data_IF_780009478710
#
_entry.id   IF_780009478710
#
_cell.length_a   1.000
_cell.length_b   1.000
_cell.length_c   1.000
_cell.angle_alpha   90.00
_cell.angle_beta   90.00
_cell.angle_gamma   90.00
#
_symmetry.space_group_name_H-M   'P 1'
#
loop_
_entity.id
_entity.type
_entity.pdbx_description
1 polymer ?
#
# COMPACT_ATOMS: atom_id res chain seq x y z
N UNK A 1 53.65 7.80 -24.01
CA UNK A 1 54.32 7.24 -22.41
C UNK A 1 54.22 6.49 -21.52
N UNK A 2 55.04 5.40 -22.03
CA UNK A 2 55.53 4.35 -20.82
C UNK A 2 54.17 3.19 -20.69
N UNK A 3 54.39 1.78 -20.58
CA UNK A 3 53.99 0.95 -19.79
C UNK A 3 53.33 -0.04 -21.40
N UNK A 4 53.79 -1.32 -21.86
CA UNK A 4 54.75 -2.67 -20.88
C UNK A 4 55.63 -2.89 -21.69
N UNK A 5 56.74 -2.91 -20.94
CA UNK A 5 58.27 -3.68 -21.49
C UNK A 5 57.81 -4.98 -20.24
N UNK A 6 57.37 -6.20 -21.15
CA UNK A 6 57.18 -6.80 -20.17
C UNK A 6 58.43 -7.87 -19.83
N UNK A 7 58.73 -7.53 -19.06
CA UNK A 7 60.16 -8.12 -18.26
C UNK A 7 59.82 -9.55 -17.70
N UNK A 8 59.85 -10.55 -18.90
CA UNK A 8 59.79 -11.94 -18.24
C UNK A 8 61.72 -12.12 -17.21
N UNK A 9 61.14 -11.48 -16.38
CA UNK A 9 62.17 -12.16 -15.19
C UNK A 9 63.07 -13.53 -15.83
N UNK A 10 64.35 -13.57 -15.59
CA UNK A 10 64.88 -14.58 -16.07
C UNK A 10 64.53 -16.01 -14.85
N UNK A 11 64.26 -15.24 -13.37
CA UNK A 11 64.15 -16.15 -11.91
C UNK A 11 62.85 -16.63 -12.04
N UNK A 12 61.74 -16.52 -13.16
CA UNK A 12 60.99 -17.50 -13.04
C UNK A 12 60.88 -18.61 -13.69
N UNK A 13 62.00 -18.71 -14.97
CA UNK A 13 61.97 -19.78 -15.57
C UNK A 13 63.09 -20.83 -14.91
N UNK A 14 64.33 -20.27 -13.70
CA UNK A 14 64.77 -21.41 -13.05
C UNK A 14 63.86 -21.54 -11.67
N UNK A 15 62.79 -21.07 -10.94
CA UNK A 15 61.87 -21.50 -10.28
C UNK A 15 60.88 -22.74 -11.21
N UNK A 16 60.56 -22.58 -12.00
CA UNK A 16 59.75 -23.47 -12.86
C UNK A 16 60.64 -25.16 -13.34
N UNK A 17 62.37 -24.87 -13.61
CA UNK A 17 62.71 -25.61 -13.96
C UNK A 17 63.51 -26.64 -12.24
N UNK A 18 63.72 -26.32 -11.80
CA UNK A 18 63.81 -26.76 -10.11
C UNK A 18 62.31 -27.43 -9.64
N UNK A 19 61.21 -26.99 -10.29
CA UNK A 19 60.19 -27.61 -9.37
C UNK A 19 59.83 -28.97 -10.06
N UNK A 20 60.44 -28.77 -11.42
CA UNK A 20 59.86 -29.83 -12.36
C UNK A 20 61.06 -31.00 -12.06
N UNK A 21 62.42 -30.35 -11.92
CA UNK A 21 63.76 -31.81 -11.21
C UNK A 21 62.87 -32.34 -10.26
N UNK A 22 62.57 -31.24 -8.86
CA UNK A 22 61.72 -32.09 -8.28
C UNK A 22 60.87 -32.87 -7.95
N UNK A 23 60.08 -32.50 -9.09
CA UNK A 23 58.78 -33.50 -9.41
C UNK A 23 59.23 -34.76 -10.13
N UNK A 24 60.27 -34.81 -10.92
CA UNK A 24 60.98 -35.60 -11.34
C UNK A 24 61.47 -36.73 -10.58
N UNK A 25 62.21 -36.42 -9.16
CA UNK A 25 63.13 -37.13 -8.71
C UNK A 25 61.98 -37.73 -7.38
N UNK A 26 60.75 -36.88 -7.00
CA UNK A 26 59.59 -37.54 -6.32
C UNK A 26 59.00 -38.79 -7.12
N UNK A 27 58.58 -38.69 -8.50
CA UNK A 27 58.50 -39.55 -9.43
C UNK A 27 59.38 -41.10 -9.99
N UNK A 28 60.52 -40.71 -9.72
CA UNK A 28 61.22 -41.36 -9.63
C UNK A 28 61.57 -42.57 -8.44
N UNK A 29 61.77 -41.74 -7.11
CA UNK A 29 61.55 -42.51 -6.06
C UNK A 29 60.34 -43.00 -5.50
N UNK A 30 59.00 -42.74 -6.13
CA UNK A 30 58.00 -43.91 -5.56
C UNK A 30 57.79 -44.74 -6.91
N UNK A 31 58.46 -44.40 -8.21
CA UNK A 31 58.60 -45.45 -9.00
C UNK A 31 59.78 -46.97 -8.34
N UNK A 32 60.50 -46.34 -7.99
CA UNK A 32 61.28 -47.76 -7.31
C UNK A 32 60.67 -47.95 -6.05
N UNK A 33 60.16 -47.34 -5.24
CA UNK A 33 59.15 -47.95 -4.07
C UNK A 33 58.25 -48.61 -4.48
N UNK A 34 57.29 -48.52 -5.65
CA UNK A 34 56.08 -49.51 -6.22
C UNK A 34 57.17 -50.35 -6.97
N UNK A 35 57.91 -50.29 -7.75
CA UNK A 35 58.84 -51.74 -8.31
C UNK A 35 59.35 -52.50 -7.18
N UNK A 36 59.89 -51.97 -6.53
CA UNK A 36 60.35 -52.92 -4.98
C UNK A 36 59.26 -53.10 -4.21
N UNK A 37 58.11 -52.84 -3.72
CA UNK A 37 56.91 -53.22 -3.31
C UNK A 37 56.54 -54.80 -4.14
N UNK A 38 56.44 -54.45 -5.36
CA UNK A 38 55.63 -55.51 -6.09
C UNK A 38 56.67 -56.41 -6.89
N UNK A 39 57.97 -56.78 -6.16
CA UNK A 39 58.88 -57.73 -6.78
C UNK A 39 60.00 -57.90 -5.29
N UNK A 40 58.78 -58.57 -4.54
CA UNK A 40 59.80 -58.92 -3.10
C UNK A 40 60.54 -60.28 -3.31
N UNK A 41 59.52 -61.29 -4.15
CA UNK A 41 59.99 -62.73 -4.03
C UNK A 41 60.67 -62.72 -5.29
N UNK A 42 61.64 -63.96 -5.95
CA UNK A 42 62.18 -64.47 -6.59
C UNK A 42 61.22 -64.87 -7.47
N UNK A 43 59.99 -65.52 -7.52
CA UNK A 43 58.78 -66.25 -7.91
C UNK A 43 57.83 -65.03 -8.49
N UNK A 44 58.19 -63.78 -8.72
CA UNK A 44 57.43 -62.40 -9.07
C UNK A 44 58.26 -61.83 -10.27
N UNK A 45 59.05 -62.56 -10.42
CA UNK A 45 60.19 -62.16 -11.70
C UNK A 45 59.19 -62.92 -12.91
N UNK A 46 58.68 -64.14 -12.44
CA UNK A 46 57.42 -64.59 -13.91
C UNK A 46 56.38 -63.60 -14.24
N UNK A 47 56.66 -62.80 -13.39
CA UNK A 47 55.37 -61.50 -14.10
C UNK A 47 55.64 -60.24 -14.28
N UNK A 48 56.94 -59.89 -14.07
CA UNK A 48 57.91 -58.68 -14.63
C UNK A 48 57.22 -58.74 -16.15
N UNK A 49 57.32 -59.76 -16.85
CA UNK A 49 56.63 -59.52 -18.75
C UNK A 49 55.29 -59.27 -18.20
N UNK A 50 54.63 -59.34 -17.49
CA UNK A 50 52.94 -59.03 -17.29
C UNK A 50 53.25 -57.42 -17.16
N UNK A 51 54.18 -57.31 -15.65
CA UNK A 51 54.10 -55.86 -15.24
C UNK A 51 54.32 -54.81 -15.99
N UNK A 52 55.62 -55.16 -17.16
CA UNK A 52 56.00 -54.34 -18.72
C UNK A 52 55.65 -54.12 -19.15
N UNK A 53 54.71 -54.93 -19.78
CA UNK A 53 53.17 -54.77 -20.68
C UNK A 53 52.45 -53.88 -19.91
N UNK A 54 52.12 -54.16 -19.15
CA UNK A 54 50.60 -53.40 -18.22
C UNK A 54 51.44 -51.77 -18.20
N UNK A 55 52.42 -51.66 -17.53
CA UNK A 55 53.03 -50.17 -17.36
C UNK A 55 53.83 -49.72 -18.80
N UNK A 56 53.85 -50.30 -20.33
CA UNK A 56 53.96 -49.84 -21.16
C UNK A 56 52.61 -49.53 -22.04
N UNK A 57 51.02 -50.27 -21.39
CA UNK A 57 50.19 -50.05 -21.97
C UNK A 57 49.63 -48.54 -21.11
N UNK A 58 50.02 -48.57 -19.80
CA UNK A 58 49.78 -47.30 -18.95
C UNK A 58 50.42 -46.30 -19.46
N UNK A 59 51.45 -46.41 -19.95
CA UNK A 59 52.57 -45.06 -20.58
C UNK A 59 51.60 -44.89 -21.74
N UNK A 60 50.84 -45.43 -22.56
CA UNK A 60 50.74 -45.30 -23.68
C UNK A 60 49.56 -44.76 -23.71
N UNK A 61 48.62 -44.87 -22.63
CA UNK A 61 47.48 -44.22 -22.25
C UNK A 61 47.29 -43.29 -21.77
N UNK A 62 48.81 -43.10 -20.84
CA UNK A 62 48.94 -41.58 -20.20
C UNK A 62 49.40 -40.99 -21.34
N UNK A 63 49.90 -41.04 -22.62
CA UNK A 63 50.67 -40.12 -23.57
C UNK A 63 49.47 -39.57 -24.61
N UNK A 64 48.51 -40.85 -24.66
CA UNK A 64 47.33 -40.51 -25.86
C UNK A 64 46.61 -39.84 -24.87
N UNK A 65 46.20 -39.76 -23.60
CA UNK A 65 45.57 -38.46 -22.86
C UNK A 65 46.28 -37.55 -22.83
N UNK A 66 47.30 -37.29 -22.34
CA UNK A 66 48.25 -36.07 -22.46
C UNK A 66 48.04 -35.40 -23.93
N UNK A 67 48.18 -36.53 -25.03
CA UNK A 67 48.15 -35.62 -26.39
C UNK A 67 46.88 -35.01 -26.59
N UNK A 68 45.80 -35.84 -26.14
CA UNK A 68 44.56 -35.20 -26.19
C UNK A 68 44.28 -34.31 -25.60
N UNK A 69 44.69 -33.55 -24.07
CA UNK A 69 44.59 -33.03 -23.69
C UNK A 69 45.26 -31.84 -24.23
N UNK A 70 47.01 -32.06 -24.40
CA UNK A 70 47.22 -30.62 -24.90
C UNK A 70 46.73 -30.37 -26.39
N UNK A 71 46.55 -31.01 -26.88
CA UNK A 71 45.70 -30.57 -28.36
C UNK A 71 44.30 -29.94 -28.31
N UNK A 72 43.65 -30.68 -26.98
CA UNK A 72 42.21 -29.22 -26.19
C UNK A 72 42.98 -28.77 -25.84
N UNK A 73 43.89 -28.00 -24.94
CA UNK A 73 44.19 -26.90 -24.42
C UNK A 73 44.38 -26.02 -25.67
N UNK A 74 45.34 -26.73 -26.19
CA UNK A 74 45.80 -25.38 -27.88
C UNK A 74 44.57 -25.14 -28.30
N UNK A 75 43.74 -25.93 -28.84
CA UNK A 75 42.46 -25.68 -29.50
C UNK A 75 41.86 -24.72 -29.19
N UNK A 76 41.24 -24.71 -27.97
CA UNK A 76 40.83 -24.02 -27.02
C UNK A 76 41.29 -22.62 -26.80
N UNK A 77 42.74 -22.39 -27.03
CA UNK A 77 43.94 -21.39 -26.71
C UNK A 77 43.24 -20.86 -28.19
N UNK A 78 43.55 -21.21 -29.44
CA UNK A 78 43.74 -20.75 -30.33
C UNK A 78 42.14 -19.89 -30.96
N UNK A 79 41.28 -21.07 -30.08
CA UNK A 79 39.74 -20.17 -30.34
C UNK A 79 39.74 -19.12 -29.57
N UNK A 80 40.13 -18.68 -28.07
CA UNK A 80 40.24 -17.91 -27.26
C UNK A 80 40.79 -16.73 -28.12
N UNK A 81 42.10 -16.72 -28.60
CA UNK A 81 42.67 -15.49 -29.52
C UNK A 81 41.96 -15.18 -30.23
N UNK A 82 41.29 -16.06 -31.24
CA UNK A 82 40.62 -15.84 -32.14
C UNK A 82 39.18 -14.90 -32.18
N UNK A 83 38.69 -15.33 -31.20
CA UNK A 83 37.29 -14.66 -30.25
C UNK A 83 38.07 -13.37 -29.97
N UNK A 84 39.26 -13.11 -29.29
CA UNK A 84 39.83 -12.04 -28.93
C UNK A 84 40.14 -10.88 -30.21
N UNK A 85 40.46 -11.18 -31.17
CA UNK A 85 40.83 -10.74 -32.05
C UNK A 85 39.42 -10.30 -33.03
N UNK A 86 38.68 -11.19 -32.69
CA UNK A 86 37.18 -10.66 -33.30
C UNK A 86 36.40 -9.44 -32.66
N UNK A 87 36.38 -10.02 -31.08
CA UNK A 87 36.25 -8.76 -30.11
C UNK A 87 36.91 -7.48 -30.11
N UNK A 88 38.48 -7.02 -30.78
CA UNK A 88 38.86 -6.11 -30.72
C UNK A 88 38.66 -5.42 -32.08
N UNK A 89 38.04 -6.43 -33.09
CA UNK A 89 37.94 -5.41 -34.37
C UNK A 89 36.30 -5.53 -33.99
N UNK A 90 35.14 -6.21 -33.46
CA UNK A 90 34.22 -5.11 -33.26
C UNK A 90 34.04 -4.24 -32.40
N UNK A 91 34.99 -4.24 -31.51
CA UNK A 91 35.53 -2.50 -30.47
C UNK A 91 35.82 -2.07 -31.47
N UNK A 92 36.59 -1.37 -32.39
CA UNK A 92 37.06 -0.59 -33.28
C UNK A 92 35.98 -0.17 -33.99
N UNK A 93 35.02 -1.24 -34.55
CA UNK A 93 33.91 -1.12 -35.39
C UNK A 93 32.66 -0.13 -34.65
N UNK A 94 32.73 -0.50 -33.03
CA UNK A 94 31.94 0.28 -32.17
C UNK A 94 32.61 1.12 -32.63
N UNK A 95 33.35 1.55 -31.95
CA UNK A 95 34.21 2.58 -31.60
C UNK A 95 33.74 4.19 -33.13
N UNK A 96 34.37 3.52 -34.19
CA UNK A 96 34.12 4.06 -35.64
C UNK A 96 32.77 4.63 -35.53
N UNK A 97 31.90 3.17 -35.40
CA UNK A 97 30.15 3.45 -35.81
C UNK A 97 29.48 4.81 -34.61
N UNK A 98 29.99 4.69 -33.53
CA UNK A 98 29.77 5.77 -32.59
C UNK A 98 30.33 6.78 -32.87
N UNK A 99 31.76 7.42 -33.12
CA UNK A 99 32.02 8.78 -33.82
C UNK A 99 31.13 9.03 -34.86
N UNK A 100 30.66 8.36 -35.76
CA UNK A 100 30.19 8.49 -37.40
C UNK A 100 29.04 9.01 -36.89
N UNK A 101 28.37 8.26 -35.93
CA UNK A 101 26.99 8.45 -35.34
C UNK A 101 27.27 10.20 -34.55
N UNK A 102 28.25 10.30 -33.79
CA UNK A 102 28.59 11.74 -32.98
C UNK A 102 28.15 12.71 -33.85
N UNK A 103 28.92 12.42 -34.95
CA UNK A 103 29.40 13.41 -36.22
C UNK A 103 28.12 13.71 -37.03
N UNK A 104 27.15 12.97 -36.91
CA UNK A 104 25.85 12.97 -37.46
C UNK A 104 25.10 13.75 -36.81
N UNK A 105 24.93 13.54 -35.51
CA UNK A 105 24.36 14.30 -34.65
C UNK A 105 24.67 15.76 -34.11
N UNK A 106 26.20 16.09 -34.54
CA UNK A 106 26.08 17.52 -34.64
C UNK A 106 25.75 18.00 -35.92
N UNK A 107 25.63 17.08 -36.73
CA UNK A 107 24.98 17.97 -38.03
C UNK A 107 23.77 18.45 -38.00
N UNK A 108 23.31 17.76 -36.70
CA UNK A 108 21.35 17.63 -36.66
C UNK A 108 21.04 19.02 -35.87
N UNK A 109 22.14 19.36 -34.83
CA UNK A 109 22.03 20.72 -33.90
C UNK A 109 21.72 21.86 -34.56
N UNK A 110 21.75 22.19 -36.21
CA UNK A 110 22.10 23.55 -36.47
C UNK A 110 20.53 22.93 -37.55
N UNK A 111 19.89 21.98 -37.47
CA UNK A 111 18.97 21.52 -38.25
C UNK A 111 17.53 22.11 -36.92
N UNK A 112 17.82 21.87 -35.85
CA UNK A 112 17.01 22.62 -34.63
C UNK A 112 16.29 23.85 -34.67
N UNK A 113 17.48 24.71 -34.95
CA UNK A 113 16.83 25.84 -35.45
C UNK A 113 16.03 26.59 -36.70
N UNK A 114 16.47 25.74 -37.70
CA UNK A 114 16.05 25.84 -38.95
C UNK A 114 14.23 25.32 -38.88
N UNK A 115 14.36 23.67 -37.90
CA UNK A 115 13.11 23.55 -37.77
C UNK A 115 11.89 24.19 -36.33
N UNK A 116 12.76 25.58 -36.25
CA UNK A 116 12.25 26.23 -35.10
C UNK A 116 10.50 26.70 -35.32
N UNK A 117 10.99 27.26 -36.71
CA UNK A 117 9.35 27.67 -37.02
C UNK A 117 8.42 26.40 -38.06
N UNK A 118 9.12 25.88 -38.63
CA UNK A 118 8.09 23.99 -38.57
C UNK A 118 7.53 23.68 -37.02
N UNK A 119 8.63 23.78 -36.00
CA UNK A 119 7.88 23.35 -34.76
C UNK A 119 6.94 24.28 -33.94
N UNK A 120 6.80 25.43 -34.08
CA UNK A 120 5.69 26.59 -34.70
C UNK A 120 4.86 25.89 -35.22
N UNK A 121 4.82 26.04 -36.22
CA UNK A 121 3.70 25.91 -37.11
C UNK A 121 2.94 24.23 -37.01
N UNK A 122 3.76 23.62 -36.39
CA UNK A 122 3.53 22.49 -36.06
C UNK A 122 2.52 22.42 -34.64
N UNK A 123 3.31 23.00 -33.87
CA UNK A 123 2.50 23.27 -32.48
C UNK A 123 0.93 23.87 -33.08
N UNK A 124 0.70 24.81 -33.65
CA UNK A 124 -0.47 25.37 -33.99
C UNK A 124 -1.69 24.80 -34.19
N UNK A 125 -0.54 23.89 -35.95
CA UNK A 125 -1.91 22.65 -36.27
C UNK A 125 -2.45 21.80 -35.03
N UNK A 126 -1.20 21.88 -34.14
CA UNK A 126 -1.85 20.60 -33.03
C UNK A 126 -2.91 20.97 -32.31
N UNK A 127 -2.53 22.11 -31.99
CA UNK A 127 -3.83 23.20 -31.44
C UNK A 127 -4.65 23.45 -31.62
N UNK A 128 -4.83 23.50 -32.67
CA UNK A 128 -6.20 23.80 -33.64
C UNK A 128 -6.99 22.68 -33.97
N UNK A 129 -5.89 21.24 -33.90
CA UNK A 129 -6.77 19.74 -34.62
C UNK A 129 -7.06 19.42 -33.07
N UNK A 130 -6.41 19.81 -32.14
CA UNK A 130 -6.90 19.45 -30.62
C UNK A 130 -7.86 20.65 -30.66
N UNK A 131 -8.44 21.61 -30.63
CA UNK A 131 -9.21 22.83 -30.57
C UNK A 131 -10.73 22.29 -31.47
N UNK A 132 -10.56 21.38 -32.60
CA UNK A 132 -11.53 20.95 -33.63
C UNK A 132 -12.01 19.97 -33.06
N UNK A 133 -10.96 19.23 -32.90
CA UNK A 133 -11.44 17.56 -31.83
C UNK A 133 -12.62 17.79 -30.87
N UNK A 134 -12.01 18.84 -29.94
CA UNK A 134 -12.64 18.62 -28.48
C UNK A 134 -13.77 19.98 -28.56
N UNK A 135 -14.58 20.86 -29.91
CA UNK A 135 -15.04 21.78 -30.21
C UNK A 135 -16.53 20.90 -29.67
N UNK A 136 -16.59 19.91 -30.21
CA UNK A 136 -18.18 19.58 -29.89
C UNK A 136 -18.41 19.47 -28.01
N UNK A 137 -17.40 18.76 -27.69
CA UNK A 137 -17.27 18.70 -26.06
C UNK A 137 -17.46 19.73 -25.28
N UNK A 138 -16.64 20.74 -26.16
CA UNK A 138 -16.60 22.07 -25.62
C UNK A 138 -18.17 22.90 -25.11
N UNK A 139 -18.41 23.36 -26.63
CA UNK A 139 -19.81 23.62 -26.55
C UNK A 139 -20.75 22.85 -25.60
N UNK A 140 -20.93 21.57 -25.69
CA UNK A 140 -21.45 20.68 -25.06
C UNK A 140 -21.59 20.74 -23.71
N UNK A 141 -20.67 21.37 -22.73
CA UNK A 141 -20.23 21.21 -21.82
C UNK A 141 -21.31 22.45 -20.99
N UNK A 142 -21.79 23.40 -21.76
CA UNK A 142 -22.41 24.68 -20.97
C UNK A 142 -24.18 23.56 -20.93
N UNK A 143 -24.29 23.11 -21.89
CA UNK A 143 -26.03 22.01 -21.80
C UNK A 143 -25.75 20.66 -20.99
N UNK A 144 -24.77 20.01 -20.69
CA UNK A 144 -24.42 19.03 -19.74
C UNK A 144 -24.73 19.41 -18.11
N UNK A 145 -23.85 20.69 -18.10
CA UNK A 145 -23.96 21.69 -16.51
C UNK A 145 -25.33 21.75 -16.00
N UNK A 146 -26.06 22.28 -17.36
CA UNK A 146 -27.70 22.31 -16.83
C UNK A 146 -28.23 21.01 -16.68
N UNK A 147 -27.86 20.36 -17.46
CA UNK A 147 -28.74 18.61 -17.15
C UNK A 147 -28.36 17.78 -16.44
N UNK A 148 -26.78 18.37 -15.69
CA UNK A 148 -26.42 17.36 -14.87
C UNK A 148 -26.99 17.87 -13.40
N UNK A 149 -27.39 19.31 -13.25
CA UNK A 149 -28.03 20.17 -12.06
C UNK A 149 -29.13 19.48 -12.15
N UNK A 150 -29.95 19.41 -13.08
CA UNK A 150 -31.52 18.61 -13.07
C UNK A 150 -31.36 17.70 -12.95
N UNK A 151 -30.71 16.41 -13.25
CA UNK A 151 -30.50 15.60 -12.63
C UNK A 151 -29.99 14.97 -10.77
N UNK A 152 -29.29 15.83 -10.94
CA UNK A 152 -28.85 15.88 -8.77
C UNK A 152 -30.35 16.23 -8.68
N UNK A 153 -31.17 17.33 -8.91
CA UNK A 153 -32.37 17.73 -8.26
C UNK A 153 -33.51 16.47 -8.47
N UNK A 154 -33.25 15.70 -9.24
CA UNK A 154 -34.00 14.88 -9.72
C UNK A 154 -33.96 13.43 -8.71
N UNK A 155 -32.81 12.87 -8.12
CA UNK A 155 -32.27 12.26 -7.08
C UNK A 155 -31.12 11.28 -8.34
N UNK A 156 -30.79 11.33 -9.34
CA UNK A 156 -30.91 10.28 -10.72
C UNK A 156 -28.77 10.76 -10.43
N UNK A 157 -28.25 10.03 -9.34
CA UNK A 157 -26.94 10.49 -9.27
C UNK A 157 -26.17 9.97 -10.26
N UNK A 158 -26.28 8.56 -10.19
CA UNK A 158 -25.56 7.66 -11.25
C UNK A 158 -25.61 8.61 -12.67
N UNK A 159 -26.45 8.99 -13.11
CA UNK A 159 -26.79 9.35 -14.61
C UNK A 159 -25.41 11.25 -14.17
N UNK A 160 -26.04 11.99 -13.46
CA UNK A 160 -25.50 12.98 -13.64
C UNK A 160 -24.00 12.62 -13.32
N UNK A 161 -23.35 11.95 -12.55
CA UNK A 161 -22.08 11.10 -12.30
C UNK A 161 -21.17 10.90 -13.76
N UNK A 162 -22.12 10.37 -14.23
CA UNK A 162 -21.42 9.95 -15.67
C UNK A 162 -21.16 11.06 -17.16
N UNK A 163 -22.24 12.47 -16.55
CA UNK A 163 -21.56 13.21 -17.16
C UNK A 163 -21.28 13.92 -16.55
N UNK A 164 -20.95 14.26 -15.54
CA UNK A 164 -19.79 14.97 -14.78
C UNK A 164 -18.51 14.19 -15.40
N UNK A 165 -18.28 12.82 -15.25
CA UNK A 165 -17.36 12.17 -15.82
C UNK A 165 -16.40 12.33 -17.43
N UNK A 166 -17.73 12.79 -18.02
CA UNK A 166 -17.91 13.39 -19.77
C UNK A 166 -17.10 14.66 -20.25
N UNK A 167 -17.14 15.46 -18.74
CA UNK A 167 -16.90 17.00 -18.90
C UNK A 167 -15.66 16.60 -18.16
N UNK A 168 -15.60 15.76 -17.38
CA UNK A 168 -14.01 15.58 -16.34
C UNK A 168 -13.15 14.93 -17.73
N UNK A 169 -13.37 14.21 -18.48
CA UNK A 169 -12.39 13.51 -19.61
C UNK A 169 -12.09 14.53 -20.22
N UNK A 170 -13.27 15.35 -21.23
CA UNK A 170 -12.54 16.60 -22.12
C UNK A 170 -12.01 17.63 -21.63
N UNK A 171 -12.14 18.28 -20.10
CA UNK A 171 -11.36 18.83 -19.39
C UNK A 171 -9.58 18.42 -19.27
N UNK A 172 -9.08 17.08 -18.67
CA UNK A 172 -8.32 16.74 -18.33
C UNK A 172 -7.31 16.23 -19.86
N UNK A 173 -8.59 16.07 -20.47
CA UNK A 173 -7.62 15.74 -22.27
C UNK A 173 -6.61 16.81 -22.68
N UNK A 174 -7.62 18.02 -22.41
CA UNK A 174 -7.23 19.53 -23.11
C UNK A 174 -6.15 19.87 -21.97
N UNK A 175 -5.71 19.60 -20.53
CA UNK A 175 -5.01 20.07 -20.06
C UNK A 175 -3.77 18.96 -19.99
N UNK A 176 -4.06 17.42 -20.28
CA UNK A 176 -2.75 16.59 -21.00
C UNK A 176 -2.24 17.27 -21.99
N UNK A 177 -3.00 17.36 -22.90
CA UNK A 177 -2.38 17.95 -24.31
C UNK A 177 -1.52 19.60 -23.71
N UNK A 178 -2.03 20.09 -22.80
CA UNK A 178 -1.31 21.39 -22.72
C UNK A 178 -0.33 21.43 -22.16
N UNK A 179 0.38 20.49 -21.06
CA UNK A 179 1.44 19.73 -20.68
C UNK A 179 2.18 18.66 -21.29
N UNK A 180 1.76 18.59 -22.79
CA UNK A 180 2.33 18.03 -23.65
C UNK A 180 3.47 19.30 -24.62
N UNK A 181 3.05 20.47 -24.17
CA UNK A 181 3.59 21.91 -25.14
C UNK A 181 4.70 22.46 -23.85
N UNK A 182 5.92 21.87 -24.84
CA UNK A 182 7.34 22.30 -23.53
C UNK A 182 7.37 23.99 -23.81
N UNK A 183 7.03 25.00 -23.37
CA UNK A 183 7.14 26.54 -23.75
C UNK A 183 6.27 26.52 -22.39
N UNK A 184 7.07 26.59 -21.32
CA UNK A 184 6.71 26.53 -19.61
C UNK A 184 6.38 28.44 -19.78
N UNK A 185 6.53 29.00 -20.35
CA UNK A 185 5.82 30.77 -20.10
C UNK A 185 4.18 30.99 -20.35
N UNK A 186 4.04 30.13 -21.91
CA UNK A 186 2.05 30.30 -21.87
C UNK A 186 1.55 29.03 -21.44
N UNK A 187 2.51 27.86 -20.66
CA UNK A 187 0.97 27.27 -20.45
C UNK A 187 0.31 27.48 -18.60
N UNK A 188 0.87 28.68 -18.27
CA UNK A 188 0.57 29.16 -17.09
C UNK A 188 -0.89 29.77 -17.46
N UNK A 189 -0.73 30.68 -18.17
CA UNK A 189 -1.82 31.27 -18.90
C UNK A 189 -3.00 30.36 -19.71
N UNK A 190 -2.70 29.78 -20.14
CA UNK A 190 -3.39 28.55 -20.81
C UNK A 190 -3.83 27.50 -20.18
N UNK A 191 -3.40 26.92 -19.05
CA UNK A 191 -3.90 26.34 -17.74
C UNK A 191 -4.72 27.30 -17.28
N UNK A 192 -5.15 27.98 -16.79
CA UNK A 192 -5.67 29.07 -16.25
C UNK A 192 -6.76 29.75 -17.09
N UNK A 193 -6.78 29.67 -18.26
CA UNK A 193 -8.22 29.87 -19.03
C UNK A 193 -8.91 28.74 -19.43
N UNK A 194 -8.47 27.47 -19.02
CA UNK A 194 -9.31 25.90 -19.28
C UNK A 194 -9.51 25.89 -18.07
N UNK A 195 -8.85 26.12 -16.78
CA UNK A 195 -9.61 26.09 -15.30
C UNK A 195 -10.78 26.90 -15.01
N UNK A 196 -11.09 28.05 -15.14
CA UNK A 196 -11.93 29.08 -15.46
C UNK A 196 -12.92 28.81 -16.64
N UNK A 197 -12.41 28.28 -17.32
CA UNK A 197 -13.76 27.78 -18.45
C UNK A 197 -14.44 26.71 -18.00
N UNK A 198 -14.21 25.91 -17.28
CA UNK A 198 -14.41 24.64 -16.52
C UNK A 198 -14.90 24.52 -14.96
N UNK A 199 -14.94 26.10 -14.29
CA UNK A 199 -14.94 26.56 -13.03
C UNK A 199 -16.85 26.15 -12.58
N UNK A 200 -17.93 25.62 -13.72
CA UNK A 200 -18.89 25.43 -13.03
C UNK A 200 -18.67 23.69 -12.39
N UNK A 201 -17.85 22.98 -13.22
CA UNK A 201 -17.32 21.55 -13.27
C UNK A 201 -17.12 21.16 -11.57
N UNK A 202 -16.45 22.45 -10.54
CA UNK A 202 -15.34 22.08 -9.67
C UNK A 202 -16.99 22.15 -8.55
N UNK A 203 -17.85 23.11 -9.08
CA UNK A 203 -19.21 23.76 -8.43
C UNK A 203 -19.87 22.24 -8.43
N UNK A 204 -20.28 21.33 -9.44
CA UNK A 204 -20.95 20.48 -10.21
C UNK A 204 -20.16 18.86 -8.79
N UNK A 205 -18.80 18.86 -9.22
CA UNK A 205 -18.65 17.99 -8.20
C UNK A 205 -18.71 17.91 -6.97
N UNK A 206 -18.49 19.21 -6.20
CA UNK A 206 -18.88 19.49 -4.76
C UNK A 206 -20.12 19.38 -4.60
N UNK A 207 -21.24 19.62 -5.14
CA UNK A 207 -22.54 19.46 -4.91
C UNK A 207 -22.81 17.98 -4.84
N UNK A 208 -22.35 17.16 -5.81
CA UNK A 208 -22.27 15.74 -5.99
C UNK A 208 -21.80 14.84 -4.63
N UNK A 209 -20.65 15.67 -4.05
CA UNK A 209 -19.85 14.87 -3.06
C UNK A 209 -20.80 14.76 -1.80
N UNK A 210 -21.27 16.59 -1.36
CA UNK A 210 -22.48 16.76 -0.64
C UNK A 210 -23.51 16.03 -0.73
N UNK A 211 -24.12 15.56 -1.87
CA UNK A 211 -25.33 14.59 -2.18
C UNK A 211 -25.38 12.91 -1.65
N UNK A 212 -24.05 12.86 -1.81
CA UNK A 212 -23.09 11.62 -1.93
C UNK A 212 -23.14 11.20 -0.22
N UNK A 213 -22.26 12.16 0.55
CA UNK A 213 -21.58 12.59 2.16
C UNK A 213 -23.44 12.49 2.40
N UNK A 214 -24.40 13.11 2.39
CA UNK A 214 -25.59 12.93 2.70
C UNK A 214 -26.30 12.03 3.00
N UNK A 215 -26.37 10.96 2.11
CA UNK A 215 -26.83 9.72 1.85
C UNK A 215 -25.70 8.52 2.95
N UNK A 216 -24.64 8.75 2.81
CA UNK A 216 -23.71 7.89 3.49
C UNK A 216 -23.93 8.19 5.04
N UNK A 217 -23.94 9.69 5.41
CA UNK A 217 -23.89 10.05 6.75
C UNK A 217 -25.58 9.81 7.23
N UNK A 218 -26.82 9.45 6.26
CA UNK A 218 -27.67 9.13 6.77
C UNK A 218 -28.05 7.23 6.66
N UNK A 219 -27.03 6.48 6.34
CA UNK A 219 -26.94 5.01 5.94
C UNK A 219 -27.85 4.50 6.97
N UNK A 220 -28.37 4.60 7.95
CA UNK A 220 -29.36 3.96 8.83
C UNK A 220 -30.65 4.22 7.90
N UNK A 221 -30.92 5.69 8.02
CA UNK A 221 -32.56 6.19 7.48
C UNK A 221 -32.53 5.53 5.90
N UNK A 222 -31.35 5.26 4.98
CA UNK A 222 -31.03 4.72 3.92
C UNK A 222 -31.26 3.23 3.69
N UNK A 223 -30.76 2.66 4.52
CA UNK A 223 -30.59 0.60 4.64
C UNK A 223 -32.19 0.97 5.17
N UNK A 224 -33.11 1.34 5.40
CA UNK A 224 -34.46 0.85 5.71
C UNK A 224 -35.31 1.41 4.81
N UNK A 225 -34.89 3.23 4.45
CA UNK A 225 -36.53 3.37 3.50
C UNK A 225 -35.79 3.64 1.90
N UNK A 226 -34.87 3.57 1.84
CA UNK A 226 -34.14 3.44 0.35
C UNK A 226 -32.59 3.03 -0.05
N UNK A 227 -32.59 1.24 0.17
CA UNK A 227 -31.47 0.87 0.54
C UNK A 227 -30.03 0.93 -1.23
N UNK A 228 -31.29 1.57 -2.23
CA UNK A 228 -30.69 2.32 -3.88
C UNK A 228 -29.99 3.20 -3.63
N UNK A 229 -30.41 4.34 -2.81
CA UNK A 229 -29.75 5.51 -2.66
C UNK A 229 -28.33 5.26 -2.07
N UNK A 230 -28.12 4.13 -1.17
CA UNK A 230 -27.20 3.72 -0.33
C UNK A 230 -25.74 3.40 -1.45
N UNK A 231 -26.42 2.52 -1.90
CA UNK A 231 -26.10 1.59 -3.48
C UNK A 231 -25.30 2.54 -4.32
N UNK A 232 -26.31 3.02 -5.13
CA UNK A 232 -25.74 4.25 -5.88
C UNK A 232 -24.86 5.18 -5.64
N UNK A 233 -24.97 5.43 -3.87
CA UNK A 233 -23.59 5.91 -3.51
C UNK A 233 -22.27 5.89 -3.66
N UNK A 234 -22.72 4.51 -2.87
CA UNK A 234 -21.37 3.48 -2.95
C UNK A 234 -20.63 3.18 -4.54
N UNK A 235 -21.53 2.93 -5.42
CA UNK A 235 -21.00 2.96 -6.58
C UNK A 235 -20.27 3.88 -7.45
N UNK A 236 -20.66 5.32 -7.04
CA UNK A 236 -19.76 6.25 -7.96
C UNK A 236 -18.63 6.32 -6.45
N UNK A 237 -18.58 6.20 -5.76
CA UNK A 237 -17.34 5.93 -4.52
C UNK A 237 -16.59 4.66 -5.20
N UNK A 238 -17.19 3.67 -5.60
CA UNK A 238 -16.06 2.64 -6.10
C UNK A 238 -15.50 2.99 -7.59
N UNK A 239 -16.44 3.81 -8.42
CA UNK A 239 -16.00 4.69 -9.61
C UNK A 239 -15.06 5.37 -9.39
N UNK A 240 -14.57 6.55 -8.80
CA UNK A 240 -13.87 7.92 -8.31
C UNK A 240 -12.70 7.04 -7.99
N UNK A 241 -12.78 6.23 -7.24
CA UNK A 241 -12.01 5.32 -6.48
C UNK A 241 -11.20 4.61 -8.01
N UNK A 242 -11.87 4.04 -8.53
CA UNK A 242 -10.92 3.13 -10.18
C UNK A 242 -10.33 4.23 -10.79
N UNK A 243 -10.75 5.93 -10.99
CA UNK A 243 -10.20 6.46 -11.79
C UNK A 243 -9.25 7.53 -11.16
N UNK A 244 -9.06 7.75 -10.15
CA UNK A 244 -7.86 7.55 -8.90
C UNK A 244 -6.95 6.65 -9.45
N UNK A 245 -6.65 5.69 -9.18
CA UNK A 245 -6.05 4.54 -9.47
C UNK A 245 -5.56 4.47 -10.87
N UNK A 246 -6.17 4.70 -11.54
CA UNK A 246 -5.79 5.03 -12.92
C UNK A 246 -5.13 6.27 -13.63
N UNK A 247 -5.53 7.46 -12.86
CA UNK A 247 -4.37 8.53 -12.59
C UNK A 247 -3.47 8.48 -11.86
N UNK A 248 -3.23 7.63 -10.49
CA UNK A 248 -1.84 6.97 -10.16
C UNK A 248 -0.81 6.94 -10.85
N UNK A 249 -1.42 5.80 -11.17
CA UNK A 249 -0.38 4.58 -12.48
C UNK A 249 0.03 5.23 -14.00
N UNK A 250 -0.88 6.42 -14.56
CA UNK A 250 -0.31 7.22 -15.61
C UNK A 250 0.38 8.02 -14.76
N UNK A 251 0.52 8.60 -13.53
CA UNK A 251 1.76 9.76 -13.37
C UNK A 251 2.86 9.16 -13.18
N UNK A 252 2.66 8.11 -12.54
CA UNK A 252 4.40 6.98 -12.71
C UNK A 252 4.80 7.03 -13.86
N UNK A 253 3.76 6.75 -14.63
CA UNK A 253 4.43 6.23 -16.65
C UNK A 253 4.42 7.00 -17.45
N UNK A 254 3.94 8.45 -17.16
CA UNK A 254 3.86 9.39 -18.18
C UNK A 254 4.24 10.95 -17.56
N UNK A 255 4.52 11.06 -16.04
CA UNK A 255 4.39 12.06 -15.13
C UNK A 255 3.23 13.40 -15.33
N UNK A 256 2.04 12.82 -15.82
CA UNK A 256 0.99 14.02 -15.98
C UNK A 256 0.20 13.12 -14.74
N UNK A 257 -0.42 14.13 -14.11
CA UNK A 257 -2.08 14.03 -13.07
C UNK A 257 -3.01 15.29 -13.32
N UNK A 258 -4.10 15.10 -13.19
CA UNK A 258 -4.76 16.20 -13.23
C UNK A 258 -4.85 16.93 -11.70
N UNK A 259 -5.08 18.43 -11.79
CA UNK A 259 -5.12 18.33 -10.61
C UNK A 259 -5.61 18.47 -9.04
N UNK A 260 -6.64 17.87 -9.29
CA UNK A 260 -7.65 17.54 -8.57
C UNK A 260 -8.10 15.83 -8.30
N UNK A 261 -6.96 15.38 -8.55
CA UNK A 261 -7.46 14.07 -8.68
C UNK A 261 -5.65 13.40 -7.49
N UNK A 262 -5.36 12.68 -6.56
CA UNK A 262 -6.80 11.53 -6.48
C UNK A 262 -7.48 12.64 -5.29
N UNK A 263 -9.21 11.78 -5.49
CA UNK A 263 -10.32 12.46 -4.89
C UNK A 263 -10.42 11.66 -3.13
N UNK A 264 -10.02 10.45 -3.27
CA UNK A 264 -10.17 9.50 -1.95
C UNK A 264 -11.62 9.43 -1.20
N UNK A 265 -12.70 9.30 -2.29
CA UNK A 265 -13.98 9.68 -1.43
C UNK A 265 -13.97 8.23 -1.01
N UNK A 266 -13.66 7.00 -1.28
CA UNK A 266 -13.52 5.90 -0.26
C UNK A 266 -13.07 5.89 1.23
N UNK A 267 -11.96 6.84 1.24
CA UNK A 267 -11.47 7.33 2.71
C UNK A 267 -12.59 8.16 3.53
N UNK A 268 -13.59 9.47 2.37
CA UNK A 268 -14.15 10.41 3.18
C UNK A 268 -15.63 9.25 3.83
N UNK A 269 -16.04 8.07 2.54
CA UNK A 269 -17.29 7.75 3.15
C UNK A 269 -16.77 6.87 4.43
N UNK A 270 -15.72 6.34 4.87
CA UNK A 270 -15.00 5.64 6.12
C UNK A 270 -15.40 6.77 7.28
N UNK A 271 -14.87 7.97 7.07
CA UNK A 271 -14.89 9.02 8.21
C UNK A 271 -16.66 9.46 8.29
N UNK A 272 -17.48 9.58 7.32
CA UNK A 272 -18.32 9.91 7.41
C UNK A 272 -19.61 8.65 8.37
N UNK A 273 -19.24 7.25 7.81
CA UNK A 273 -19.72 6.09 8.79
C UNK A 273 -19.34 6.08 9.94
N UNK A 274 -17.89 6.23 10.00
CA UNK A 274 -17.40 6.39 11.90
C UNK A 274 -18.47 7.54 12.42
N UNK A 275 -18.06 8.88 12.01
CA UNK A 275 -18.86 10.14 12.49
C UNK A 275 -20.21 10.17 12.72
N UNK A 276 -20.92 9.63 11.84
CA UNK A 276 -22.16 9.35 11.66
C UNK A 276 -22.66 8.08 13.47
N UNK A 277 -21.97 7.17 13.32
CA UNK A 277 -22.05 6.20 14.32
C UNK A 277 -21.76 7.07 15.82
N UNK A 278 -20.83 7.96 16.23
CA UNK A 278 -20.30 8.82 16.73
C UNK A 278 -21.73 9.27 16.98
N UNK A 279 -21.82 10.48 16.40
CA UNK A 279 -23.26 11.50 16.50
C UNK A 279 -24.46 10.33 16.96
N UNK A 280 -24.55 8.92 16.62
CA UNK A 280 -25.84 8.28 17.10
C UNK A 280 -25.75 7.87 18.72
N UNK A 281 -24.34 7.98 19.03
CA UNK A 281 -24.37 7.15 20.23
C UNK A 281 -23.96 8.71 21.54
N UNK A 282 -23.69 9.93 20.94
CA UNK A 282 -24.04 11.20 21.68
C UNK A 282 -25.27 11.97 21.30
N UNK A 283 -25.65 11.66 20.47
CA UNK A 283 -27.49 12.00 20.21
C UNK A 283 -28.21 11.40 21.08
N UNK A 284 -28.13 10.00 21.56
CA UNK A 284 -28.89 9.67 22.34
C UNK A 284 -28.67 10.17 23.68
N UNK A 285 -27.96 10.96 24.46
CA UNK A 285 -28.03 11.63 25.27
C UNK A 285 -28.91 12.62 25.79
N UNK A 286 -30.63 12.11 26.19
CA UNK A 286 -31.68 13.01 26.46
C UNK A 286 -32.01 13.47 27.30
N UNK A 287 -31.09 13.60 28.37
CA UNK A 287 -30.92 13.12 29.77
C UNK A 287 -29.75 14.37 30.33
N UNK A 288 -29.46 15.05 30.91
CA UNK A 288 -28.34 15.68 31.36
C UNK A 288 -28.71 15.36 33.17
N UNK A 289 -27.48 15.21 33.77
CA UNK A 289 -26.82 14.77 35.05
C UNK A 289 -27.84 15.48 36.26
N UNK A 290 -28.40 17.10 35.81
CA UNK A 290 -28.67 17.65 36.75
C UNK A 290 -30.55 17.43 36.65
N UNK A 291 -31.01 17.32 35.64
CA UNK A 291 -32.46 16.72 35.21
C UNK A 291 -32.54 15.25 35.74
N UNK A 292 -31.73 14.24 35.94
CA UNK A 292 -32.07 13.03 36.51
C UNK A 292 -30.88 12.24 37.08
N UNK A 293 -31.46 11.68 38.28
CA UNK A 293 -30.60 11.24 39.02
C UNK A 293 -29.95 9.65 38.24
N UNK A 294 -30.66 8.96 37.67
CA UNK A 294 -30.33 7.81 36.70
C UNK A 294 -30.47 8.42 35.54
N UNK A 295 -29.18 9.69 34.89
CA UNK A 295 -29.29 9.68 33.65
C UNK A 295 -28.49 9.03 32.88
N UNK A 296 -27.15 8.44 33.40
CA UNK A 296 -26.28 7.42 33.11
C UNK A 296 -26.84 6.15 32.54
N UNK A 297 -27.41 5.81 33.88
CA UNK A 297 -28.35 4.59 33.53
C UNK A 297 -29.06 4.36 32.38
N UNK A 298 -29.95 5.12 32.29
CA UNK A 298 -30.87 5.50 30.51
C UNK A 298 -29.95 5.77 29.28
N UNK A 299 -28.65 6.55 29.70
CA UNK A 299 -28.14 7.08 28.41
C UNK A 299 -27.41 5.47 27.85
N UNK A 300 -27.10 4.42 29.06
CA UNK A 300 -25.75 3.56 28.83
C UNK A 300 -27.20 2.52 28.21
N UNK A 301 -28.09 2.02 28.52
CA UNK A 301 -29.26 1.40 28.24
C UNK A 301 -29.73 2.19 26.39
N UNK A 302 -29.97 3.20 26.66
CA UNK A 302 -30.16 3.99 25.52
C UNK A 302 -29.16 3.15 23.72
N UNK A 303 -27.84 3.44 24.72
CA UNK A 303 -26.82 3.03 23.61
C UNK A 303 -26.96 1.55 23.17
N UNK A 304 -27.42 0.72 24.07
CA UNK A 304 -27.51 -0.73 24.10
C UNK A 304 -28.35 -0.75 23.13
N UNK A 305 -29.79 -0.50 23.08
CA UNK A 305 -30.76 -0.66 22.53
C UNK A 305 -30.44 -0.01 20.69
N UNK A 306 -30.07 1.02 20.44
CA UNK A 306 -29.39 1.70 19.37
C UNK A 306 -28.33 0.60 18.52
N UNK A 307 -27.06 0.14 19.16
CA UNK A 307 -26.35 -0.58 18.97
C UNK A 307 -27.12 -2.02 18.57
N UNK A 308 -27.45 -2.66 19.26
CA UNK A 308 -28.86 -3.79 19.15
C UNK A 308 -29.68 -3.27 17.69
N UNK A 309 -29.74 -2.60 17.65
CA UNK A 309 -30.76 -1.92 16.18
C UNK A 309 -30.46 -2.02 14.91
N UNK A 310 -28.81 -1.38 15.48
CA UNK A 310 -28.03 -1.22 14.44
C UNK A 310 -27.57 -2.09 13.39
N UNK A 311 -27.26 -3.16 14.71
CA UNK A 311 -26.66 -4.16 14.19
C UNK A 311 -27.46 -5.29 13.18
N UNK A 312 -28.83 -4.93 13.67
CA UNK A 312 -29.78 -6.28 12.77
C UNK A 312 -29.67 -5.52 11.40
N UNK A 313 -30.09 -3.75 11.17
CA UNK A 313 -30.25 -3.79 9.97
C UNK A 313 -28.74 -3.87 9.44
N UNK A 314 -27.81 -3.54 9.77
CA UNK A 314 -26.03 -3.63 9.48
C UNK A 314 -25.92 -5.58 8.73
N UNK A 315 -26.51 -6.03 9.55
CA UNK A 315 -26.16 -7.70 9.19
C UNK A 315 -27.50 -8.00 8.04
N UNK A 316 -28.64 -7.51 7.95
CA UNK A 316 -29.60 -8.15 6.88
C UNK A 316 -29.41 -7.10 6.05
N UNK A 317 -29.37 -5.76 5.92
CA UNK A 317 -29.61 -4.80 4.37
C UNK A 317 -28.17 -4.38 4.34
N UNK A 318 -27.42 -3.58 5.46
CA UNK A 318 -26.34 -2.99 4.96
C UNK A 318 -25.37 -4.26 4.17
N UNK A 319 -24.80 -5.02 4.62
CA UNK A 319 -24.55 -6.14 4.11
C UNK A 319 -24.52 -6.69 2.44
N UNK A 320 -25.47 -6.46 2.20
CA UNK A 320 -26.13 -6.55 0.37
C UNK A 320 -25.96 -4.84 -0.34
N UNK A 321 -25.84 -4.02 0.69
CA UNK A 321 -25.41 -2.56 -0.08
C UNK A 321 -23.94 -2.16 -0.44
N UNK A 322 -23.32 -2.60 0.41
CA UNK A 322 -21.83 -2.58 0.80
C UNK A 322 -20.96 -3.76 -0.39
N UNK A 323 -19.76 -3.40 -0.56
CA UNK A 323 -19.16 -4.73 -1.19
C UNK A 323 -18.11 -5.18 -0.61
N UNK A 324 -18.34 -6.73 -0.68
CA UNK A 324 -17.77 -7.64 0.30
C UNK A 324 -16.48 -7.07 0.52
N UNK A 325 -15.41 -6.68 -0.25
CA UNK A 325 -14.16 -6.35 0.32
C UNK A 325 -14.32 -5.43 0.95
N UNK A 326 -15.48 -4.31 1.60
CA UNK A 326 -15.37 -3.18 2.52
C UNK A 326 -15.11 -3.79 4.14
N UNK A 327 -15.82 -5.38 4.07
CA UNK A 327 -15.96 -6.16 5.63
C UNK A 327 -16.71 -5.28 6.80
N UNK A 328 -18.10 -4.68 5.88
CA UNK A 328 -18.74 -3.67 6.55
C UNK A 328 -19.40 -4.23 8.25
N UNK A 329 -19.69 -4.90 8.48
CA UNK A 329 -19.64 -5.33 9.73
C UNK A 329 -19.10 -5.21 11.00
N UNK A 330 -17.59 -5.78 10.39
CA UNK A 330 -16.29 -5.59 11.07
C UNK A 330 -16.13 -4.46 11.63
N UNK A 331 -15.81 -3.36 10.43
CA UNK A 331 -15.56 -2.33 10.11
C UNK A 331 -17.02 -1.42 11.65
N UNK A 332 -18.20 -1.77 11.35
CA UNK A 332 -18.82 -1.01 12.56
C UNK A 332 -18.94 -1.53 13.71
N UNK A 333 -18.48 -2.97 13.61
CA UNK A 333 -17.69 -3.33 15.27
C UNK A 333 -16.87 -2.38 15.82
N UNK A 334 -15.98 -2.19 14.70
CA UNK A 334 -15.00 -1.39 15.46
C UNK A 334 -15.45 0.18 15.47
N UNK A 335 -16.49 0.87 14.50
CA UNK A 335 -16.58 1.82 14.58
C UNK A 335 -17.27 2.29 16.19
N UNK A 336 -18.39 1.44 16.37
CA UNK A 336 -19.26 1.22 17.70
C UNK A 336 -18.29 1.23 18.92
N UNK A 337 -17.68 0.18 18.96
CA UNK A 337 -16.60 -0.11 20.33
C UNK A 337 -15.88 1.31 20.12
N UNK A 338 -14.97 1.34 19.41
CA UNK A 338 -13.96 3.01 19.43
C UNK A 338 -14.82 4.04 19.95
N UNK A 339 -16.03 4.46 19.49
CA UNK A 339 -16.54 5.45 19.62
C UNK A 339 -17.27 5.44 21.41
N UNK A 340 -17.86 4.43 21.59
CA UNK A 340 -18.45 3.83 22.93
C UNK A 340 -17.44 3.98 23.81
N UNK A 341 -15.73 2.95 23.57
CA UNK A 341 -14.79 3.56 24.32
C UNK A 341 -13.99 4.99 24.86
N UNK A 342 -14.30 5.93 23.55
CA UNK A 342 -14.30 7.00 23.66
C UNK A 342 -15.35 7.83 24.69
N UNK A 343 -16.54 7.74 24.28
CA UNK A 343 -17.69 8.44 25.38
C UNK A 343 -17.70 7.86 26.67
N UNK A 344 -17.44 6.49 26.58
CA UNK A 344 -16.91 6.09 27.96
C UNK A 344 -16.10 6.59 29.10
N UNK A 345 -14.89 7.06 28.00
CA UNK A 345 -13.20 7.43 28.72
C UNK A 345 -13.53 8.66 28.96
N UNK A 346 -14.24 9.88 27.97
CA UNK A 346 -14.67 11.20 28.26
C UNK A 346 -15.42 11.19 29.80
N UNK A 347 -16.55 10.57 30.15
CA UNK A 347 -17.37 10.06 31.23
C UNK A 347 -16.43 9.44 32.54
N UNK A 348 -15.67 8.98 32.39
CA UNK A 348 -15.07 8.17 33.49
C UNK A 348 -13.88 8.65 33.87
N UNK A 349 -13.05 9.48 32.82
CA UNK A 349 -11.66 10.17 33.34
C UNK A 349 -11.72 10.95 33.87
N UNK A 350 -11.22 11.14 35.22
CA UNK A 350 -11.25 12.40 36.23
C UNK A 350 -10.38 13.64 35.51
N UNK A 351 -9.46 13.22 34.39
CA UNK A 351 -8.60 14.96 34.10
C UNK A 351 -9.66 15.20 32.70
N UNK A 352 -10.47 14.62 32.31
CA UNK A 352 -11.58 14.89 31.37
C UNK A 352 -12.70 15.95 31.76
N UNK A 353 -13.07 15.58 33.37
CA UNK A 353 -14.43 16.14 34.11
C UNK A 353 -13.98 17.32 34.88
N UNK A 354 -15.05 18.23 34.74
CA UNK A 354 -15.19 19.55 34.85
C UNK A 354 -14.64 19.29 36.63
N UNK A 355 -13.93 20.37 37.39
CA UNK A 355 -13.43 20.44 38.74
C UNK A 355 -14.97 20.34 39.62
N UNK A 356 -14.64 19.29 40.44
CA UNK A 356 -16.00 19.27 41.38
C UNK A 356 -16.59 17.59 41.14
N UNK A 357 -16.94 17.63 39.78
CA UNK A 357 -17.97 16.37 39.25
C UNK A 357 -17.52 14.81 39.24
N UNK A 358 -17.63 14.51 40.80
CA UNK A 358 -17.17 13.03 41.28
C UNK A 358 -18.59 12.07 40.68
N UNK A 359 -17.88 10.85 40.39
CA UNK A 359 -19.00 10.04 39.73
C UNK A 359 -19.60 9.34 41.30
N UNK A 360 -21.04 9.74 41.49
CA UNK A 360 -21.82 8.86 42.55
C UNK A 360 -21.43 7.30 42.47
N UNK A 361 -22.00 6.69 43.56
CA UNK A 361 -21.49 5.11 43.33
C UNK A 361 -22.80 4.36 42.38
N UNK A 362 -23.98 5.02 42.29
CA UNK A 362 -24.46 4.62 40.96
C UNK A 362 -24.18 4.52 39.92
N UNK A 363 -23.62 5.40 39.36
CA UNK A 363 -23.13 5.74 38.23
C UNK A 363 -21.92 5.08 38.15
N UNK A 364 -21.50 4.53 39.17
CA UNK A 364 -20.33 3.45 38.79
C UNK A 364 -20.20 2.24 38.92
N UNK A 365 -21.81 1.65 39.64
CA UNK A 365 -22.26 0.45 38.86
C UNK A 365 -22.95 0.13 37.83
N UNK A 366 -23.53 1.62 37.34
CA UNK A 366 -24.01 1.52 36.09
C UNK A 366 -22.85 1.17 34.84
N UNK A 367 -21.55 1.85 34.98
CA UNK A 367 -20.68 1.91 34.15
C UNK A 367 -20.04 0.04 34.31
N UNK A 368 -19.78 -0.05 35.64
CA UNK A 368 -19.02 -0.99 35.62
C UNK A 368 -19.94 -2.77 35.03
N UNK A 369 -21.39 -2.62 35.32
CA UNK A 369 -22.30 -3.53 35.49
C UNK A 369 -22.42 -3.28 33.50
N UNK A 370 -22.42 -2.20 32.80
CA UNK A 370 -22.22 -2.27 31.15
C UNK A 370 -21.17 -2.78 30.53
N UNK A 371 -20.14 -2.48 30.75
CA UNK A 371 -18.71 -2.72 30.97
C UNK A 371 -18.74 -4.48 30.76
N UNK A 372 -19.16 -4.66 31.54
CA UNK A 372 -19.49 -6.35 31.95
C UNK A 372 -20.19 -7.05 30.90
N UNK A 373 -21.73 -6.38 30.70
CA UNK A 373 -22.43 -7.23 29.99
C UNK A 373 -22.15 -6.86 28.35
N UNK A 374 -21.34 -5.65 28.14
CA UNK A 374 -21.53 -5.02 26.55
C UNK A 374 -21.01 -6.64 25.75
N UNK A 375 -19.73 -7.24 26.11
CA UNK A 375 -19.48 -8.51 25.14
C UNK A 375 -20.00 -10.15 25.43
N UNK A 376 -21.33 -9.46 26.20
CA UNK A 376 -22.28 -10.91 26.76
C UNK A 376 -23.45 -10.75 25.98
N UNK A 377 -24.36 -11.92 26.15
CA UNK A 377 -25.72 -12.25 25.57
C UNK A 377 -26.19 -10.56 25.52
N UNK A 378 -26.10 -9.73 26.23
CA UNK A 378 -27.23 -8.97 26.66
C UNK A 378 -26.84 -7.97 25.56
N UNK A 379 -26.02 -7.68 24.96
CA UNK A 379 -25.24 -7.38 24.09
C UNK A 379 -24.82 -7.98 22.54
N UNK A 380 -23.38 -7.57 22.57
CA UNK A 380 -22.98 -7.76 21.33
C UNK A 380 -22.73 -9.23 21.01
N UNK A 381 -22.87 -10.47 22.30
CA UNK A 381 -22.92 -11.71 21.93
C UNK A 381 -24.06 -12.43 21.80
N UNK A 382 -25.16 -11.17 21.15
CA UNK A 382 -26.27 -12.37 20.95
C UNK A 382 -26.10 -13.27 19.93
N UNK A 383 -26.43 -14.31 19.79
CA UNK A 383 -26.28 -15.39 18.47
C UNK A 383 -26.62 -14.69 17.52
N UNK A 384 -28.18 -14.08 17.53
CA UNK A 384 -29.02 -13.99 16.19
C UNK A 384 -28.24 -12.37 15.41
N UNK A 385 -27.11 -12.07 15.79
CA UNK A 385 -25.68 -11.12 15.29
C UNK A 385 -24.93 -11.94 14.94
N UNK A 386 -25.18 -12.94 15.40
CA UNK A 386 -23.21 -13.60 14.40
C UNK A 386 -22.27 -12.71 14.26
N UNK A 387 -21.67 -11.78 15.40
CA UNK A 387 -20.49 -11.80 15.29
C UNK A 387 -19.26 -12.22 16.13
N UNK A 388 -18.14 -11.78 15.38
CA UNK A 388 -16.65 -12.22 16.08
C UNK A 388 -16.26 -11.08 16.92
N UNK A 389 -16.72 -11.41 18.19
CA UNK A 389 -16.20 -10.35 19.30
C UNK A 389 -14.99 -10.70 20.13
N UNK A 390 -14.28 -11.82 19.44
CA UNK A 390 -13.43 -12.68 19.97
C UNK A 390 -12.12 -11.40 20.23
N UNK A 391 -12.09 -10.87 18.83
CA UNK A 391 -11.02 -9.57 18.73
C UNK A 391 -11.23 -8.51 18.77
N UNK A 392 -12.27 -8.37 19.80
CA UNK A 392 -12.44 -6.55 20.48
C UNK A 392 -12.07 -6.60 21.28
N UNK A 393 -11.17 -5.47 22.17
CA UNK A 393 -10.10 -5.24 23.42
C UNK A 393 -11.37 -4.97 23.73
N UNK A 394 -10.95 -4.55 25.58
CA UNK A 394 -11.96 -4.13 26.48
C UNK A 394 -12.24 -2.72 26.39
N UNK A 395 -13.88 -2.37 26.89
CA UNK A 395 -14.31 -1.60 26.25
C UNK A 395 -13.42 0.07 27.07
N UNK A 396 -13.30 -0.13 27.95
CA UNK A 396 -12.36 0.59 28.93
C UNK A 396 -10.57 -0.01 29.28
N UNK A 397 -9.98 1.27 29.60
CA UNK A 397 -8.86 0.65 29.88
C UNK A 397 -8.62 0.29 30.98
N UNK A 398 -7.95 -0.90 31.88
CA UNK A 398 -7.77 -1.64 33.03
C UNK A 398 -7.20 -0.16 34.20
N UNK A 399 -6.60 0.98 33.66
CA UNK A 399 -6.65 1.89 34.73
C UNK A 399 -7.42 3.03 34.83
N UNK A 400 -8.21 3.33 33.87
CA UNK A 400 -9.54 3.95 34.18
C UNK A 400 -10.15 2.95 34.99
N UNK A 401 -10.52 2.01 34.53
CA UNK A 401 -11.60 0.79 34.92
C UNK A 401 -11.26 1.06 36.51
N UNK A 402 -9.78 0.41 36.85
CA UNK A 402 -9.39 0.81 38.47
C UNK A 402 -9.66 2.38 39.16
N UNK A 403 -9.01 3.26 38.42
CA UNK A 403 -9.85 4.61 39.20
C UNK A 403 -11.47 4.70 39.73
N UNK A 404 -12.26 4.26 38.60
CA UNK A 404 -13.49 4.14 38.75
C UNK A 404 -14.16 3.50 39.36
N UNK A 405 -13.53 2.54 39.88
CA UNK A 405 -13.80 1.41 40.94
C UNK A 405 -13.23 1.69 42.51
N UNK A 406 -12.35 2.53 42.33
CA UNK A 406 -11.28 3.16 43.53
C UNK A 406 -12.25 3.94 44.32
N UNK A 407 -13.49 4.57 43.54
CA UNK A 407 -14.32 5.79 43.97
C UNK A 407 -15.12 5.03 44.65
N UNK A 408 -15.88 3.88 44.27
CA UNK A 408 -16.93 3.58 44.99
C UNK A 408 -16.23 2.50 46.21
N UNK A 409 -14.91 2.17 46.24
CA UNK A 409 -14.09 1.48 47.34
C UNK A 409 -14.02 2.56 48.39
N UNK A 410 -13.45 3.71 47.80
CA UNK A 410 -13.24 4.92 49.30
C UNK A 410 -15.13 5.16 49.43
N UNK A 411 -15.38 5.33 48.90
CA UNK A 411 -17.10 5.86 49.62
C UNK A 411 -17.48 5.01 50.21
N UNK A 412 -17.61 3.30 50.25
CA UNK A 412 -18.18 2.44 50.60
C UNK A 412 -17.22 2.47 52.23
N UNK A 413 -15.84 2.39 51.87
CA UNK A 413 -15.31 2.83 52.95
C UNK A 413 -15.46 3.66 53.66
N UNK A 414 -15.59 4.66 53.81
CA UNK A 414 -16.21 5.87 54.67
C UNK A 414 -17.06 5.26 55.02
N UNK A 415 -18.33 5.10 54.54
CA UNK A 415 -19.68 4.74 54.92
C UNK A 415 -19.66 3.64 56.42
N UNK A 416 -19.01 2.63 55.73
CA UNK A 416 -18.31 1.75 56.59
C UNK A 416 -17.97 2.51 58.18
N UNK A 417 -16.37 2.87 57.99
CA UNK A 417 -16.31 3.63 59.16
C UNK A 417 -16.86 4.58 59.60
N UNK A 418 -18.42 5.11 59.00
CA UNK A 418 -19.32 6.07 59.97
C UNK A 418 -19.29 5.24 60.58
N UNK A 419 -20.39 3.78 59.96
CA UNK A 419 -21.81 3.34 60.59
C UNK A 419 -21.23 2.46 61.32
N UNK A 420 -20.02 1.76 61.23
CA UNK A 420 -19.07 0.29 62.61
C UNK A 420 -19.30 1.63 63.70
N UNK A 421 -18.62 2.35 63.90
CA UNK A 421 -18.82 3.27 65.70
C UNK A 421 -20.29 3.27 65.79
N UNK A 422 -21.34 3.99 65.01
CA UNK A 422 -22.62 4.12 65.50
C UNK A 422 -23.33 3.06 66.14
N UNK A 423 -23.33 2.14 65.14
CA UNK A 423 -23.77 0.41 65.28
C UNK A 423 -23.03 0.01 66.75
N UNK A 424 -21.78 -0.03 66.74
CA UNK A 424 -21.42 -0.59 67.99
C UNK A 424 -21.62 0.46 69.51
N UNK A 425 -22.06 1.54 69.34
CA UNK A 425 -22.14 2.68 70.19
C UNK A 425 -23.96 2.31 70.51
N UNK A 426 -24.69 1.86 69.21
CA UNK A 426 -26.02 1.85 69.66
C UNK A 426 -26.37 0.03 70.26
N UNK A 427 -25.66 -0.59 70.28
CA UNK A 427 -25.23 -1.95 70.80
C UNK A 427 -24.91 -2.27 72.44
N UNK A 428 -23.84 -1.05 72.38
CA UNK A 428 -23.63 -0.94 73.91
C UNK A 428 -24.36 -0.17 75.07
N UNK A 429 -25.39 0.53 74.35
CA UNK A 429 -26.67 0.96 75.47
C UNK A 429 -27.79 0.45 75.38
N UNK A 430 -27.60 -1.09 74.82
CA UNK A 430 -29.03 -1.74 75.51
C UNK A 430 -28.40 -2.57 76.65
#
# INVERSE_FOLDING_TARGET
>A
MDLIDGVISPTTQSAESNQLDDMRRKAEANALRIVQAKLEKPEDLEKLDQLRTAAAQRKRILDEQLRTAVQSQLESIKTGIAQLQISLDNMKTVEQTMRDTDEKLQKIEPLQSKFEDLRHEANTYRQLSLAQANLDDIIKTSENVKQVDDLMEQGKLLQAHQLIMEIEKSRNYLLSELHKVQEKDSQTDDIRLVTNYFADYERLVARLKQLISFHISRWYDCAISAPEKLVTALRIIEREEQVDRFWTEKKESAGFSPPDRPRQWKKLCFELLRKSVKDRIEGNQLETREEHEYWLTHHLEMCRQTILRDFVIITKTCLRCFPKQYDIVNRFLDYYHNCLKEHLTEICDPKRRSEGDTLTTAEVYTIVTFVRDYQGAECLGKPELQLDISQLPPLLEKDILAAVTDVFINERKQKFTEWIPNIVTSEVKV
#
